data_IF_019964885984
#
_entry.id   IF_019964885984
#
_cell.length_a   1.000
_cell.length_b   1.000
_cell.length_c   1.000
_cell.angle_alpha   90.00
_cell.angle_beta   90.00
_cell.angle_gamma   90.00
#
_symmetry.space_group_name_H-M   'P 1'
#
loop_
_entity.id
_entity.type
_entity.pdbx_description
1 polymer ?
#
# COMPACT_ATOMS: atom_id res chain seq x y z
N UNK A 1 20.58 10.87 -5.24
CA UNK A 1 19.14 11.37 -5.16
C UNK A 1 18.73 10.74 -3.98
N UNK A 2 17.09 11.50 -4.16
CA UNK A 2 16.34 11.19 -3.07
C UNK A 2 15.37 10.20 -3.16
N UNK A 3 15.52 9.35 -2.08
CA UNK A 3 14.55 8.18 -1.87
C UNK A 3 13.33 8.26 -1.08
N UNK A 4 12.30 8.06 -1.66
CA UNK A 4 10.97 8.70 -1.19
C UNK A 4 10.65 6.81 -0.92
N UNK A 5 9.63 6.37 0.15
CA UNK A 5 8.61 5.47 0.50
C UNK A 5 7.28 5.66 1.48
N UNK A 6 6.55 4.59 0.56
CA UNK A 6 5.37 4.80 1.08
C UNK A 6 4.73 3.42 1.84
N UNK A 7 4.52 3.22 2.68
CA UNK A 7 4.28 2.23 3.57
C UNK A 7 2.78 2.55 3.99
N UNK A 8 1.85 0.98 3.90
CA UNK A 8 0.18 0.49 3.96
C UNK A 8 0.62 -0.27 5.01
N UNK A 9 -0.29 -0.32 6.38
CA UNK A 9 -0.48 -1.12 7.05
C UNK A 9 -1.71 -1.50 7.53
N UNK A 10 -2.67 -2.56 7.11
CA UNK A 10 -3.93 -2.76 7.48
C UNK A 10 -4.23 -3.59 8.38
N UNK A 11 -4.79 -3.47 9.51
CA UNK A 11 -5.25 -4.08 10.55
C UNK A 11 -6.88 -4.92 10.50
N UNK A 12 -6.72 -5.65 11.40
CA UNK A 12 -8.42 -6.10 11.63
C UNK A 12 -8.69 -6.91 12.53
N UNK A 13 -9.84 -5.95 12.97
CA UNK A 13 -10.13 -7.10 14.08
C UNK A 13 -11.99 -7.19 13.48
N UNK A 14 -12.69 -7.55 15.04
CA UNK A 14 -14.11 -7.53 15.35
C UNK A 14 -14.60 -6.67 14.08
N UNK A 15 -13.96 -5.05 14.81
CA UNK A 15 -14.61 -3.94 14.63
C UNK A 15 -15.01 -3.87 13.15
N UNK A 16 -13.59 -4.75 12.23
CA UNK A 16 -13.23 -3.86 11.08
C UNK A 16 -12.06 -4.01 10.74
N UNK A 17 -11.69 -2.92 9.64
CA UNK A 17 -10.50 -2.88 8.81
C UNK A 17 -9.51 -1.48 9.86
N UNK A 18 -8.62 -1.26 10.11
CA UNK A 18 -8.04 -0.15 10.23
C UNK A 18 -7.19 -0.07 9.44
N UNK A 19 -6.84 1.08 8.75
CA UNK A 19 -5.85 1.66 7.42
C UNK A 19 -4.62 2.75 8.29
N UNK A 20 -3.52 2.28 7.95
CA UNK A 20 -2.43 3.64 7.98
C UNK A 20 -1.27 3.71 7.25
N UNK A 21 -1.33 4.84 6.67
CA UNK A 21 -0.47 4.91 5.56
C UNK A 21 0.67 5.89 6.50
N UNK A 22 1.56 5.32 5.95
CA UNK A 22 3.47 6.11 6.43
C UNK A 22 4.13 6.55 5.21
N UNK A 23 4.70 7.59 5.00
CA UNK A 23 5.42 7.79 3.53
C UNK A 23 7.00 8.59 4.74
N UNK A 24 8.12 8.33 4.01
CA UNK A 24 8.73 8.81 4.19
C UNK A 24 9.67 9.82 2.92
N UNK A 25 9.78 10.48 2.95
CA UNK A 25 9.99 11.95 2.01
C UNK A 25 8.59 12.51 1.42
N UNK A 26 8.66 12.92 0.61
CA UNK A 26 7.23 14.04 0.06
C UNK A 26 6.53 13.30 -0.73
N UNK A 27 5.37 13.56 -0.68
CA UNK A 27 4.85 12.53 -1.82
C UNK A 27 3.33 13.42 -1.98
N UNK A 28 2.61 13.48 -2.92
CA UNK A 28 1.85 14.56 -3.35
C UNK A 28 0.22 13.18 -3.25
N UNK A 29 -1.07 13.98 -3.29
CA UNK A 29 -1.52 13.14 -3.47
C UNK A 29 -2.04 12.11 -4.67
N UNK A 30 -1.99 12.84 -5.92
CA UNK A 30 -1.55 12.15 -7.08
C UNK A 30 -0.53 10.90 -7.33
N UNK A 31 0.66 11.06 -6.76
CA UNK A 31 1.86 10.13 -6.50
C UNK A 31 0.94 9.13 -5.35
N UNK A 32 0.21 8.85 -4.42
CA UNK A 32 0.29 8.23 -3.60
C UNK A 32 -0.78 7.06 -4.36
N UNK A 33 -2.11 7.91 -4.82
CA UNK A 33 -2.86 7.09 -5.76
C UNK A 33 -2.12 6.60 -6.69
N UNK A 34 -1.51 7.11 -7.51
CA UNK A 34 -0.59 6.06 -8.31
C UNK A 34 0.15 4.75 -7.89
N UNK A 35 0.81 4.94 -7.41
CA UNK A 35 1.27 4.07 -6.15
C UNK A 35 0.18 3.04 -5.80
N UNK A 36 -1.02 3.06 -5.52
CA UNK A 36 -1.96 2.18 -5.22
C UNK A 36 -2.41 1.32 -5.98
N UNK A 37 -2.43 2.07 -7.68
CA UNK A 37 -2.99 2.11 -8.62
C UNK A 37 -2.11 0.67 -9.25
N UNK A 38 -0.88 1.03 -8.99
CA UNK A 38 -0.09 0.08 -9.22
C UNK A 38 0.28 -1.13 -8.40
N UNK A 39 0.03 -1.08 -7.12
CA UNK A 39 -0.07 -2.03 -5.96
C UNK A 39 -0.90 -2.84 -6.39
N UNK A 40 -2.48 -2.72 -6.98
CA UNK A 40 -3.61 -3.16 -6.96
C UNK A 40 -3.52 -4.27 -8.80
N UNK A 41 -2.79 -3.68 -9.17
CA UNK A 41 -2.30 -4.35 -10.60
C UNK A 41 -1.09 -5.58 -10.59
N UNK A 42 -0.07 -5.19 -9.42
CA UNK A 42 0.85 -6.36 -9.15
C UNK A 42 0.04 -7.39 -8.39
N UNK A 43 -1.02 -7.02 -7.37
CA UNK A 43 -1.93 -7.79 -6.47
C UNK A 43 -2.67 -8.68 -7.68
N UNK A 44 -3.12 -8.50 -8.71
CA UNK A 44 -4.02 -9.06 -9.70
C UNK A 44 -2.82 -9.44 -10.27
N UNK A 45 -1.95 -9.63 -10.74
CA UNK A 45 -0.76 -10.05 -11.57
C UNK A 45 -0.50 -11.45 -10.62
N UNK A 46 -0.44 -11.45 -9.21
CA UNK A 46 -0.03 -12.87 -8.72
C UNK A 46 -1.24 -13.40 -8.22
N UNK A 47 -2.70 -13.14 -9.08
CA UNK A 47 -3.18 -13.72 -8.99
C UNK A 47 -3.45 -14.29 -7.50
N UNK A 48 -3.58 -13.22 -6.47
CA UNK A 48 -3.77 -13.76 -4.83
C UNK A 48 -2.50 -14.66 -4.41
N UNK A 49 -1.77 -14.90 -4.86
CA UNK A 49 -0.73 -15.68 -4.87
C UNK A 49 0.20 -15.67 -3.58
N UNK A 50 -0.65 -14.08 -2.40
CA UNK A 50 0.62 -13.91 -1.41
C UNK A 50 0.63 -14.59 -0.45
N UNK A 51 1.77 -15.39 -0.26
CA UNK A 51 1.68 -16.15 1.29
C UNK A 51 1.62 -15.48 2.44
N UNK A 52 1.34 -15.52 3.38
CA UNK A 52 1.18 -15.36 4.52
C UNK A 52 1.47 -15.93 5.67
N UNK A 53 2.42 -16.75 5.29
CA UNK A 53 2.89 -17.60 6.57
C UNK A 53 3.89 -18.22 6.15
#
# INVERSE_FOLDING_TARGET
>A
MEEKKLMIEASFDEKGMGLKIGTEGAFTAVEMLGILEMAKIEVLKDNGNFSDK
#
